data_IF_475458347338
#
_entry.id   IF_475458347338
#
_cell.length_a   1.000
_cell.length_b   1.000
_cell.length_c   1.000
_cell.angle_alpha   90.00
_cell.angle_beta   90.00
_cell.angle_gamma   90.00
#
_symmetry.space_group_name_H-M   'P 1'
#
loop_
_entity.id
_entity.type
_entity.pdbx_description
1 polymer ?
#
# COMPACT_ATOMS: atom_id res chain seq x y z
N UNK A 1 -41.08 15.85 -12.02
CA UNK A 1 -39.98 14.54 -11.45
C UNK A 1 -38.84 14.60 -11.00
N UNK A 2 -37.95 15.54 -11.58
CA UNK A 2 -36.63 15.22 -11.22
C UNK A 2 -36.25 15.67 -10.10
N UNK A 3 -36.96 16.68 -9.24
CA UNK A 3 -36.42 17.22 -7.78
C UNK A 3 -36.55 15.92 -7.03
N UNK A 4 -37.63 15.09 -7.09
CA UNK A 4 -37.93 14.25 -6.21
C UNK A 4 -36.46 12.75 -6.49
N UNK A 5 -36.36 13.03 -7.55
CA UNK A 5 -35.62 11.96 -7.98
C UNK A 5 -34.45 11.91 -7.26
N UNK A 6 -33.71 13.65 -7.69
CA UNK A 6 -32.44 14.05 -7.00
C UNK A 6 -32.63 13.52 -5.58
N UNK A 7 -33.39 14.40 -4.92
CA UNK A 7 -33.25 13.83 -3.07
C UNK A 7 -33.06 12.17 -3.36
N UNK A 8 -33.93 11.50 -3.63
CA UNK A 8 -33.87 9.99 -3.46
C UNK A 8 -32.77 9.43 -3.49
N UNK A 9 -31.42 9.94 -4.43
CA UNK A 9 -30.58 9.78 -4.88
C UNK A 9 -29.19 10.19 -3.77
N UNK A 10 -29.44 11.22 -3.40
CA UNK A 10 -28.90 11.92 -1.75
C UNK A 10 -28.79 11.44 -1.42
N UNK A 11 -30.54 10.63 -0.75
CA UNK A 11 -30.25 10.32 0.66
C UNK A 11 -30.00 8.57 0.48
N UNK A 12 -30.15 7.62 -0.31
CA UNK A 12 -29.37 6.89 -0.89
C UNK A 12 -27.97 7.07 -1.11
N UNK A 13 -27.03 8.20 -1.18
CA UNK A 13 -25.68 8.69 -0.88
C UNK A 13 -25.41 8.75 0.74
N UNK A 14 -26.13 9.30 1.53
CA UNK A 14 -26.10 9.61 2.72
C UNK A 14 -26.41 8.25 3.32
N UNK A 15 -27.00 7.05 3.00
CA UNK A 15 -27.49 5.84 4.07
C UNK A 15 -26.31 5.31 3.84
N UNK A 16 -25.30 5.18 2.57
CA UNK A 16 -24.45 4.88 2.58
C UNK A 16 -22.69 4.69 3.37
N UNK A 17 -22.91 6.14 4.03
CA UNK A 17 -22.01 6.28 4.72
C UNK A 17 -22.07 6.10 6.41
N UNK A 18 -23.22 5.08 6.46
CA UNK A 18 -22.98 4.43 8.01
C UNK A 18 -22.39 3.21 8.08
N UNK A 19 -21.69 2.92 6.75
CA UNK A 19 -20.59 1.54 7.55
C UNK A 19 -19.65 2.31 7.75
N UNK A 20 -19.86 1.92 9.35
CA UNK A 20 -18.88 2.37 10.41
C UNK A 20 -17.58 1.57 10.49
N UNK A 21 -16.37 2.41 9.32
CA UNK A 21 -15.29 1.94 9.39
C UNK A 21 -14.57 2.43 10.27
N UNK A 22 -14.13 1.20 11.26
CA UNK A 22 -13.84 1.37 12.74
C UNK A 22 -12.44 2.43 12.09
N UNK A 23 -12.21 3.25 13.09
CA UNK A 23 -11.07 4.13 13.20
C UNK A 23 -10.10 3.66 13.69
N UNK A 24 -10.23 2.81 14.19
CA UNK A 24 -9.03 1.69 14.39
C UNK A 24 -8.64 0.89 13.29
N UNK A 25 -7.59 1.49 12.69
CA UNK A 25 -6.91 0.29 11.70
C UNK A 25 -6.12 -1.35 12.26
N UNK A 26 -6.32 -1.28 13.55
CA UNK A 26 -6.43 -2.46 14.43
C UNK A 26 -7.59 -3.02 14.07
N UNK A 27 -7.67 -4.21 12.85
CA UNK A 27 -8.14 -5.10 12.65
C UNK A 27 -7.71 -5.87 13.99
N UNK A 28 -8.54 -6.33 15.36
CA UNK A 28 -8.37 -6.97 16.05
C UNK A 28 -8.51 -8.45 15.39
N UNK A 29 -7.51 -8.74 15.26
CA UNK A 29 -7.57 -10.04 14.68
C UNK A 29 -7.67 -10.55 15.71
N UNK A 30 -8.88 -10.89 15.80
CA UNK A 30 -9.54 -12.20 16.41
C UNK A 30 -8.13 -13.09 16.89
N UNK A 31 -7.96 -13.34 17.77
CA UNK A 31 -6.27 -14.73 18.11
C UNK A 31 -7.30 -15.97 17.34
N UNK A 32 -7.72 -15.75 16.40
CA UNK A 32 -7.62 -17.31 15.72
C UNK A 32 -6.53 -17.50 15.02
N UNK A 33 -6.10 -18.72 15.70
CA UNK A 33 -4.67 -18.91 14.65
C UNK A 33 -4.23 -18.56 13.21
N UNK A 34 -3.80 -18.00 13.05
CA UNK A 34 -3.20 -17.37 11.62
C UNK A 34 -3.40 -18.59 10.82
N UNK A 35 -4.44 -17.90 9.77
CA UNK A 35 -5.17 -19.05 8.95
C UNK A 35 -3.43 -19.24 7.90
N UNK A 36 -3.76 -20.59 8.35
CA UNK A 36 -2.75 -21.41 7.03
C UNK A 36 -3.02 -20.99 5.67
N UNK A 37 -2.13 -20.05 5.17
CA UNK A 37 -2.14 -19.90 3.65
C UNK A 37 -2.00 -21.10 3.02
N UNK A 38 -2.85 -21.95 2.37
CA UNK A 38 -2.76 -23.41 1.33
C UNK A 38 -1.13 -22.67 0.22
N UNK A 39 -0.43 -23.54 0.23
CA UNK A 39 0.50 -23.42 -0.99
C UNK A 39 0.44 -24.35 -1.87
N UNK A 40 -0.46 -23.92 -3.09
CA UNK A 40 -1.13 -24.43 -4.03
C UNK A 40 0.38 -24.75 -4.92
N UNK A 41 1.21 -24.13 -4.99
CA UNK A 41 2.26 -24.04 -6.35
C UNK A 41 3.16 -24.66 -5.74
N UNK A 42 3.55 -25.24 -5.03
CA UNK A 42 4.84 -25.35 -4.06
C UNK A 42 5.92 -26.01 -4.42
N UNK A 43 6.03 -26.83 -6.26
CA UNK A 43 7.30 -26.94 -6.89
C UNK A 43 7.46 -25.55 -7.82
N UNK A 44 6.17 -25.08 -8.28
CA UNK A 44 6.46 -23.91 -9.06
C UNK A 44 7.44 -22.80 -7.79
N UNK A 45 6.79 -22.52 -6.58
CA UNK A 45 7.28 -21.71 -5.41
C UNK A 45 8.86 -22.14 -5.15
N UNK A 46 9.32 -23.38 -4.91
CA UNK A 46 10.44 -23.59 -4.81
C UNK A 46 11.78 -22.72 -6.06
N UNK A 47 11.39 -23.58 -7.28
CA UNK A 47 11.96 -23.44 -8.26
C UNK A 47 12.08 -21.34 -8.61
N UNK A 48 11.02 -21.23 -8.35
CA UNK A 48 10.82 -19.52 -8.63
C UNK A 48 11.60 -18.49 -7.31
N UNK A 49 11.18 -19.42 -6.22
CA UNK A 49 12.16 -19.12 -5.00
C UNK A 49 14.10 -19.11 -5.39
N UNK A 50 14.52 -20.15 -5.82
CA UNK A 50 15.73 -20.37 -5.77
C UNK A 50 16.36 -19.42 -7.17
N UNK A 51 15.38 -18.96 -8.07
CA UNK A 51 16.03 -18.26 -9.24
C UNK A 51 15.89 -16.99 -8.42
N UNK A 52 15.45 -16.26 -7.35
CA UNK A 52 15.23 -15.20 -6.86
C UNK A 52 16.42 -15.19 -5.81
N UNK A 53 16.87 -16.25 -5.28
CA UNK A 53 17.80 -16.09 -4.73
C UNK A 53 18.93 -16.18 -5.27
N UNK A 54 19.35 -16.97 -6.74
CA UNK A 54 19.90 -16.29 -7.51
C UNK A 54 20.47 -14.91 -8.03
N UNK A 55 19.42 -14.59 -8.60
CA UNK A 55 19.46 -13.17 -9.10
C UNK A 55 19.97 -12.15 -7.54
N UNK A 56 19.41 -12.37 -6.32
CA UNK A 56 19.82 -11.45 -5.33
C UNK A 56 21.38 -11.68 -5.31
N UNK A 57 21.87 -12.64 -5.46
CA UNK A 57 22.97 -13.12 -4.90
C UNK A 57 24.33 -12.62 -6.04
N UNK A 58 23.51 -12.47 -7.01
CA UNK A 58 24.73 -11.87 -8.41
C UNK A 58 24.13 -10.47 -9.02
N UNK A 59 23.08 -9.92 -8.49
CA UNK A 59 22.67 -8.31 -8.96
C UNK A 59 22.51 -7.72 -7.76
N UNK A 60 21.64 -8.23 -7.17
CA UNK A 60 20.74 -7.38 -5.97
C UNK A 60 21.60 -6.87 -5.09
N UNK A 61 22.09 -7.73 -4.41
CA UNK A 61 23.03 -7.53 -3.48
C UNK A 61 24.34 -6.67 -4.05
N UNK A 62 25.03 -6.91 -4.32
CA UNK A 62 26.28 -6.03 -4.99
C UNK A 62 25.43 -4.52 -5.45
N UNK A 63 23.83 -4.77 -5.83
CA UNK A 63 23.60 -2.90 -6.29
C UNK A 63 23.26 -2.45 -5.16
N UNK A 64 22.61 -3.43 -3.78
CA UNK A 64 22.37 -2.93 -2.67
C UNK A 64 23.87 -2.13 -1.57
N UNK A 65 24.55 -2.91 -2.25
CA UNK A 65 26.12 -2.51 -1.16
C UNK A 65 26.64 -1.49 -2.31
N UNK A 66 26.25 -1.27 -3.45
CA UNK A 66 26.67 0.04 -3.85
C UNK A 66 25.85 1.47 -3.74
N UNK A 67 24.60 0.95 -3.43
CA UNK A 67 23.72 2.33 -2.57
C UNK A 67 23.71 2.46 -1.23
N UNK A 68 24.08 1.71 -0.62
CA UNK A 68 24.69 1.80 1.07
C UNK A 68 25.87 2.58 1.58
N UNK A 69 26.59 2.60 0.19
CA UNK A 69 27.76 3.79 0.37
C UNK A 69 27.63 5.12 -0.07
N UNK A 70 26.46 5.12 -1.25
CA UNK A 70 26.02 6.72 -1.30
C UNK A 70 25.73 7.84 0.43
N UNK A 71 25.79 8.85 0.26
CA UNK A 71 25.59 9.59 1.49
C UNK A 71 24.23 10.01 1.74
N UNK A 72 24.24 9.60 3.01
CA UNK A 72 22.61 9.87 3.51
C UNK A 72 21.81 10.63 3.35
N UNK A 73 22.42 11.70 2.33
CA UNK A 73 21.33 12.70 2.01
C UNK A 73 20.78 12.16 0.59
N UNK A 74 21.28 11.33 -0.13
CA UNK A 74 20.47 10.68 -1.64
C UNK A 74 19.81 9.44 -0.97
N UNK A 75 20.72 8.73 -0.24
CA UNK A 75 19.64 7.52 0.23
C UNK A 75 18.33 8.08 0.90
N UNK A 76 18.16 8.86 1.88
CA UNK A 76 16.86 9.75 2.31
C UNK A 76 16.26 10.43 1.08
N UNK A 77 16.60 10.83 0.51
CA UNK A 77 16.18 11.82 -0.68
C UNK A 77 15.10 10.88 -1.40
N UNK A 78 15.92 9.67 -2.30
CA UNK A 78 15.36 8.68 -3.14
C UNK A 78 14.47 7.74 -2.31
N UNK A 79 14.67 7.26 -0.92
CA UNK A 79 13.63 6.67 -0.59
C UNK A 79 12.01 7.90 -0.09
N UNK A 80 12.55 8.92 0.40
CA UNK A 80 11.55 9.73 0.50
C UNK A 80 10.64 10.04 -0.79
N UNK A 81 11.06 10.46 -2.31
CA UNK A 81 10.89 10.75 -3.78
C UNK A 81 9.77 9.24 -3.79
N UNK A 82 10.39 7.73 -3.29
CA UNK A 82 10.08 6.31 -3.81
C UNK A 82 8.26 6.88 -3.17
N UNK A 83 8.34 7.06 -1.88
CA UNK A 83 7.19 7.42 -1.19
C UNK A 83 5.98 8.57 -1.28
N UNK A 84 6.56 9.24 -1.98
CA UNK A 84 6.14 10.14 -2.17
C UNK A 84 5.06 10.11 -3.55
N UNK A 85 5.66 9.25 -4.67
CA UNK A 85 4.94 8.53 -5.65
C UNK A 85 4.22 7.53 -5.48
N UNK A 86 4.53 6.73 -4.35
CA UNK A 86 3.64 5.53 -3.38
C UNK A 86 2.45 6.25 -3.30
N UNK A 87 2.13 7.47 -3.05
CA UNK A 87 1.27 7.95 -2.97
C UNK A 87 -0.28 8.28 -3.72
N UNK A 88 0.42 8.11 -4.95
CA UNK A 88 -0.38 8.07 -5.69
C UNK A 88 -1.40 6.92 -6.30
N UNK A 89 -0.77 5.80 -5.50
CA UNK A 89 -1.14 4.56 -5.04
C UNK A 89 -2.30 4.75 -4.00
N UNK A 90 -1.61 4.72 -2.64
CA UNK A 90 -2.19 4.69 -1.52
C UNK A 90 -3.54 5.70 -0.98
N UNK A 91 -3.55 6.89 -1.96
CA UNK A 91 -4.13 7.67 -1.43
C UNK A 91 -5.74 6.97 -2.37
N UNK A 92 -6.08 6.65 -3.71
CA UNK A 92 -6.84 6.05 -4.12
C UNK A 92 -7.38 4.69 -3.24
N UNK A 93 -6.56 3.73 -2.80
CA UNK A 93 -6.80 2.62 -1.74
C UNK A 93 -7.50 3.35 -0.18
N UNK A 94 -6.74 4.64 -0.02
CA UNK A 94 -7.54 4.89 1.59
C UNK A 94 -9.41 5.92 1.26
N UNK A 95 -9.15 5.78 -0.29
CA UNK A 95 -10.56 6.10 -0.39
C UNK A 95 -11.87 5.25 -0.58
N UNK A 96 -10.61 3.60 -1.48
CA UNK A 96 -11.66 2.64 -1.25
C UNK A 96 -11.70 1.89 -0.39
N UNK A 97 -11.21 2.31 0.98
CA UNK A 97 -10.89 1.32 2.04
C UNK A 97 -12.14 2.17 3.33
N UNK A 98 -12.36 3.51 2.85
CA UNK A 98 -13.45 4.25 3.31
C UNK A 98 -12.72 5.18 4.46
N UNK A 99 -10.96 5.37 4.20
CA UNK A 99 -10.60 6.41 5.12
C UNK A 99 -10.12 7.54 4.51
N UNK A 100 -11.57 8.36 3.95
CA UNK A 100 -11.42 9.53 3.35
C UNK A 100 -10.11 10.44 3.99
N UNK A 101 -10.00 10.23 5.86
CA UNK A 101 -9.19 11.40 6.67
C UNK A 101 -7.70 11.39 6.26
N UNK A 102 -7.63 9.84 6.01
CA UNK A 102 -6.09 9.63 5.78
C UNK A 102 -5.42 10.02 4.44
N UNK A 103 -6.72 9.79 3.25
CA UNK A 103 -6.79 10.22 1.80
C UNK A 103 -6.26 11.55 1.81
N UNK A 104 -6.80 12.11 2.18
CA UNK A 104 -6.51 14.28 2.43
C UNK A 104 -5.34 14.17 3.06
N UNK A 105 -5.04 13.44 4.45
CA UNK A 105 -3.57 13.81 4.58
C UNK A 105 -2.49 13.33 3.82
N UNK A 106 -2.91 11.99 3.36
CA UNK A 106 -1.42 11.65 2.19
C UNK A 106 -1.94 12.89 0.75
N UNK A 107 -3.05 13.39 0.66
CA UNK A 107 -3.30 14.26 -0.16
C UNK A 107 -2.11 15.60 -0.37
N UNK A 108 -2.68 16.17 1.15
CA UNK A 108 -1.82 17.17 1.10
C UNK A 108 -0.09 16.83 1.52
N UNK A 109 0.52 15.73 1.92
CA UNK A 109 1.88 15.08 1.91
C UNK A 109 2.20 15.11 0.50
N UNK A 110 1.45 14.70 -0.53
CA UNK A 110 2.16 14.24 -1.82
C UNK A 110 1.83 15.84 -2.24
N UNK A 111 1.40 17.03 -2.51
CA UNK A 111 1.23 18.15 -2.78
C UNK A 111 2.24 18.90 -2.48
N UNK A 112 2.45 18.89 -0.59
CA UNK A 112 3.67 19.81 -0.38
C UNK A 112 4.67 19.09 -0.21
N UNK A 113 5.01 17.92 -0.27
CA UNK A 113 6.56 17.55 -0.67
C UNK A 113 6.56 17.49 -2.31
N UNK A 114 5.84 17.28 -3.03
CA UNK A 114 6.41 17.72 -4.47
C UNK A 114 6.72 18.95 -4.87
N UNK A 115 6.19 20.17 -4.43
CA UNK A 115 6.09 21.25 -4.86
C UNK A 115 7.34 21.86 -3.84
N UNK A 116 7.56 21.96 -2.34
CA UNK A 116 8.13 22.74 -1.53
C UNK A 116 9.75 21.53 -1.05
N UNK A 117 9.00 20.66 -1.31
CA UNK A 117 10.23 18.96 -0.89
C UNK A 117 11.12 18.94 -2.20
N UNK A 118 11.09 19.41 -3.19
CA UNK A 118 11.83 18.89 -4.95
C UNK A 118 11.02 17.37 -4.82
N UNK A 119 10.18 17.71 -5.46
CA UNK A 119 9.91 16.09 -6.02
C UNK A 119 9.54 14.93 -5.20
N UNK A 120 9.28 15.42 -3.83
CA UNK A 120 9.70 14.90 -2.70
C UNK A 120 10.48 14.35 -2.07
N UNK A 121 11.75 14.14 -2.97
CA UNK A 121 13.19 14.15 -1.64
C UNK A 121 13.35 14.97 -0.63
N UNK A 122 12.96 15.34 -0.31
CA UNK A 122 12.08 16.14 1.25
C UNK A 122 11.12 15.87 1.95
N UNK A 123 10.98 15.38 2.77
CA UNK A 123 9.88 15.33 3.35
C UNK A 123 9.02 16.33 4.52
N UNK A 124 9.10 17.25 3.69
CA UNK A 124 8.43 18.46 4.31
C UNK A 124 7.22 18.37 4.98
N UNK A 125 6.11 17.96 4.80
CA UNK A 125 5.08 17.35 5.62
C UNK A 125 5.21 16.73 6.67
N UNK A 126 6.09 15.85 6.89
CA UNK A 126 7.06 15.51 8.66
C UNK A 126 7.22 16.57 9.20
N UNK A 127 8.07 17.59 8.55
CA UNK A 127 8.72 18.49 9.74
C UNK A 127 7.69 19.72 9.32
N UNK A 128 6.33 19.56 8.62
CA UNK A 128 5.31 20.37 9.31
C UNK A 128 4.33 19.82 10.20
N UNK A 129 4.29 18.66 10.63
CA UNK A 129 3.36 17.85 11.37
C UNK A 129 2.59 17.09 11.00
N UNK A 130 2.77 16.72 9.76
CA UNK A 130 1.34 15.89 9.22
C UNK A 130 2.03 14.65 9.61
N UNK A 131 1.17 13.69 10.23
CA UNK A 131 1.18 12.36 10.71
C UNK A 131 2.07 11.45 9.66
N UNK A 132 2.30 10.17 9.81
CA UNK A 132 3.32 9.62 9.50
C UNK A 132 2.81 8.56 8.45
N UNK A 133 3.16 8.68 7.20
CA UNK A 133 3.17 7.58 5.88
C UNK A 133 3.01 6.28 6.12
N UNK A 134 1.88 6.04 5.89
CA UNK A 134 1.72 5.12 6.03
C UNK A 134 1.02 4.25 4.64
N UNK A 135 1.73 2.98 3.88
CA UNK A 135 1.46 2.41 2.93
C UNK A 135 0.21 2.30 2.80
N UNK A 136 -0.45 1.79 1.85
CA UNK A 136 -1.44 1.31 0.84
C UNK A 136 -1.05 0.78 -0.22
N UNK A 137 -2.22 -0.26 -0.33
CA UNK A 137 -2.32 -1.06 -1.71
C UNK A 137 -3.44 -2.11 -2.17
N UNK A 138 -4.14 -2.46 -3.36
CA UNK A 138 -4.88 -2.78 -3.59
C UNK A 138 -5.06 -4.49 -3.17
N UNK A 139 -3.95 -5.55 -2.98
CA UNK A 139 -4.25 -6.30 -2.28
C UNK A 139 -4.85 -6.04 -0.58
N UNK A 140 -4.12 -4.69 1.01
CA UNK A 140 -4.99 -4.52 1.51
C UNK A 140 -6.24 -4.25 1.52
N UNK A 141 -6.57 -3.35 0.20
CA UNK A 141 -8.08 -2.92 0.13
C UNK A 141 -8.91 -4.16 0.04
N UNK A 142 -8.44 -5.36 -1.53
CA UNK A 142 -9.36 -6.32 -1.31
C UNK A 142 -9.64 -6.86 0.13
N UNK A 143 -8.65 -7.21 1.01
CA UNK A 143 -8.66 -7.58 1.88
C UNK A 143 -9.67 -6.84 2.55
N UNK A 144 -9.25 -5.55 2.68
CA UNK A 144 -10.31 -4.62 3.77
C UNK A 144 -12.19 -5.15 3.35
N UNK A 145 -12.38 -5.22 1.54
CA UNK A 145 -13.83 -5.74 1.17
C UNK A 145 -13.91 -7.45 1.79
N UNK A 146 -13.06 -7.95 2.49
CA UNK A 146 -13.30 -9.19 3.04
C UNK A 146 -12.95 -10.49 1.65
N UNK A 147 -12.02 -9.94 1.12
CA UNK A 147 -11.55 -10.95 -0.28
C UNK A 147 -9.94 -11.70 0.46
N UNK A 148 -10.45 -13.16 0.65
CA UNK A 148 -9.59 -13.62 1.75
C UNK A 148 -8.00 -14.28 0.76
N UNK A 149 -6.73 -14.43 0.85
CA UNK A 149 -5.36 -14.48 0.60
C UNK A 149 -5.38 -15.04 -0.58
N UNK A 150 -6.10 -16.47 -0.31
CA UNK A 150 -6.05 -17.25 -1.80
C UNK A 150 -4.80 -18.18 -1.09
N UNK A 151 -4.20 -18.51 -2.82
CA UNK A 151 -3.04 -19.35 -2.05
C UNK A 151 -1.89 -18.78 -2.55
N UNK A 152 -1.00 -19.15 -1.75
CA UNK A 152 1.07 -18.65 -1.60
C UNK A 152 0.97 -19.14 -2.80
N UNK A 153 1.90 -17.73 -3.58
CA UNK A 153 2.81 -17.57 -5.21
C UNK A 153 4.06 -16.98 -4.54
N UNK A 154 4.95 -17.40 -5.00
CA UNK A 154 6.00 -17.09 -5.22
C UNK A 154 6.15 -16.10 -6.61
N UNK A 155 6.52 -14.93 -6.64
CA UNK A 155 6.55 -14.11 -8.05
C UNK A 155 8.25 -14.34 -8.34
N UNK A 156 8.79 -14.11 -9.56
CA UNK A 156 9.61 -14.01 -9.90
C UNK A 156 10.08 -12.28 -9.66
N UNK A 157 11.44 -11.83 -9.24
CA UNK A 157 12.12 -10.73 -8.81
C UNK A 157 11.10 -9.83 -7.55
N UNK A 158 9.99 -10.22 -7.40
CA UNK A 158 8.90 -9.60 -6.18
C UNK A 158 8.63 -10.67 -4.80
N UNK A 159 9.31 -12.07 -5.03
CA UNK A 159 9.43 -12.63 -3.90
C UNK A 159 8.17 -13.24 -3.23
N UNK A 160 7.78 -13.31 -2.22
CA UNK A 160 6.35 -14.29 -1.51
C UNK A 160 5.51 -13.02 -1.32
N UNK A 161 4.12 -13.73 -1.85
CA UNK A 161 2.89 -13.05 -2.10
C UNK A 161 1.70 -13.56 -2.12
N UNK A 162 0.80 -13.91 -1.97
CA UNK A 162 -0.81 -14.07 -2.17
C UNK A 162 -1.58 -13.87 -3.36
N UNK A 163 -1.94 -15.03 -3.83
CA UNK A 163 -2.94 -14.65 -5.23
C UNK A 163 -3.53 -13.55 -4.92
N UNK A 164 -4.39 -12.57 -4.21
CA UNK A 164 -4.91 -11.63 -3.81
C UNK A 164 -3.61 -10.45 -3.83
N UNK A 165 -2.64 -10.08 -3.06
CA UNK A 165 -1.69 -9.44 -3.39
C UNK A 165 -1.19 -9.06 -4.42
N UNK A 166 -1.10 -10.20 -5.23
CA UNK A 166 -0.29 -10.08 -6.52
C UNK A 166 -1.67 -9.38 -7.21
N UNK A 167 -2.54 -9.82 -7.41
CA UNK A 167 -3.46 -8.83 -8.24
C UNK A 167 -3.68 -7.87 -7.65
N UNK A 168 -3.30 -7.34 -6.21
CA UNK A 168 -3.44 -5.97 -6.00
C UNK A 168 -2.43 -5.03 -5.72
N UNK A 169 -0.96 -5.60 -6.58
CA UNK A 169 0.05 -4.93 -6.71
C UNK A 169 0.62 -4.50 -8.10
#
# INVERSE_FOLDING_TARGET
MFRKLTITIIYIFLLAFHANAGSDGELVLKKDQPEKIKDCFENLNRATFAFNQGLDKALIKPIAKGYKNLPDTIQKGTSNAARNLSNLITIPNNILQGDVRTAIINTGRLVVNTTVGLLGTIDVANKMGFPKYEKEDYGQTLGAWGVGPGCYVVLPLLGPSTIRDTAGS
#
